data_IF_000590251823
#
_entry.id   IF_000590251823
#
_cell.length_a   1.000
_cell.length_b   1.000
_cell.length_c   1.000
_cell.angle_alpha   90.00
_cell.angle_beta   90.00
_cell.angle_gamma   90.00
#
_symmetry.space_group_name_H-M   'P 1'
#
loop_
_entity.id
_entity.type
_entity.pdbx_description
1 polymer ?
#
# COMPACT_ATOMS: atom_id res chain seq x y z
N UNK A 1 -7.08 2.05 -11.57
CA UNK A 1 -8.47 2.34 -11.99
C UNK A 1 -9.07 1.04 -12.59
N UNK A 2 -8.73 0.09 -13.40
CA UNK A 2 -9.10 -0.94 -13.57
C UNK A 2 -9.82 -1.70 -12.46
N UNK A 3 -8.92 -2.25 -11.52
CA UNK A 3 -9.71 -2.59 -10.48
C UNK A 3 -10.95 -1.93 -9.78
N UNK A 4 -11.10 -0.88 -9.29
CA UNK A 4 -11.82 -0.51 -9.14
C UNK A 4 -13.65 -0.67 -9.82
N UNK A 5 -13.55 -0.43 -11.22
CA UNK A 5 -14.02 -0.67 -11.71
C UNK A 5 -14.36 -2.64 -12.15
N UNK A 6 -13.61 -3.36 -11.53
CA UNK A 6 -14.25 -4.54 -11.60
C UNK A 6 -15.02 -4.91 -10.63
N UNK A 7 -14.04 -4.63 -9.60
CA UNK A 7 -15.15 -4.68 -8.40
C UNK A 7 -16.25 -4.39 -8.50
N UNK A 8 -16.55 -3.18 -8.47
CA UNK A 8 -17.65 -2.24 -8.85
C UNK A 8 -19.20 -3.28 -9.54
N UNK A 9 -18.44 -3.52 -10.79
CA UNK A 9 -19.18 -4.88 -11.91
C UNK A 9 -19.76 -6.19 -10.94
N UNK A 10 -18.56 -6.60 -10.51
CA UNK A 10 -18.47 -7.99 -9.74
C UNK A 10 -19.90 -7.68 -8.55
N UNK A 11 -19.27 -6.81 -7.42
CA UNK A 11 -20.64 -6.86 -6.26
C UNK A 11 -21.99 -6.20 -6.48
N UNK A 12 -21.98 -5.49 -7.64
CA UNK A 12 -23.43 -5.27 -8.52
C UNK A 12 -24.40 -6.62 -8.82
N UNK A 13 -23.48 -7.81 -9.24
CA UNK A 13 -23.94 -8.66 -9.83
C UNK A 13 -23.99 -9.61 -8.51
N UNK A 14 -23.85 -9.52 -7.10
CA UNK A 14 -23.70 -10.21 -6.14
C UNK A 14 -25.58 -9.93 -5.79
N UNK A 15 -26.02 -11.48 -5.93
CA UNK A 15 -27.60 -12.25 -5.30
C UNK A 15 -27.33 -11.03 -3.73
N UNK A 16 -28.26 -10.84 -3.66
CA UNK A 16 -28.07 -10.70 -2.27
C UNK A 16 -29.57 -11.07 -1.92
N UNK A 17 -29.94 -12.25 -0.78
CA UNK A 17 -31.70 -12.69 -0.76
C UNK A 17 -32.17 -11.75 0.72
N UNK A 18 -31.23 -11.50 2.01
CA UNK A 18 -32.15 -11.15 2.99
C UNK A 18 -32.39 -9.75 3.08
N UNK A 19 -33.96 -9.36 3.51
CA UNK A 19 -34.35 -8.22 3.06
C UNK A 19 -33.55 -7.21 4.40
N UNK A 20 -32.94 -7.30 5.64
CA UNK A 20 -32.28 -6.45 5.86
C UNK A 20 -30.72 -6.08 5.58
N UNK A 21 -30.34 -7.13 4.53
CA UNK A 21 -29.33 -6.33 3.50
C UNK A 21 -29.30 -5.63 2.78
N UNK A 22 -30.57 -5.89 1.92
CA UNK A 22 -31.01 -5.15 0.68
C UNK A 22 -31.54 -3.75 1.43
N UNK A 23 -32.35 -3.51 2.67
CA UNK A 23 -32.64 -2.44 3.13
C UNK A 23 -31.51 -1.67 3.50
N UNK A 24 -30.64 -2.46 4.05
CA UNK A 24 -28.87 -1.93 4.08
C UNK A 24 -28.18 -1.41 3.32
N UNK A 25 -28.02 -1.80 2.04
CA UNK A 25 -27.67 -1.52 0.85
C UNK A 25 -27.93 -0.23 0.07
N UNK A 26 -29.55 -0.03 0.05
CA UNK A 26 -29.91 0.52 -0.64
C UNK A 26 -30.15 2.39 0.38
N UNK A 27 -30.12 1.94 1.89
CA UNK A 27 -30.17 2.92 2.59
C UNK A 27 -28.61 4.05 2.29
N UNK A 28 -27.44 2.97 2.68
CA UNK A 28 -26.50 3.54 2.66
C UNK A 28 -25.96 3.69 0.41
N UNK A 29 -26.21 3.09 0.20
CA UNK A 29 -26.23 3.85 -1.78
C UNK A 29 -27.07 4.50 -1.39
N UNK A 30 -28.13 5.64 -1.56
CA UNK A 30 -28.98 6.52 -1.53
C UNK A 30 -28.17 7.60 -0.36
N UNK A 31 -27.50 7.05 0.99
CA UNK A 31 -26.46 7.89 1.68
C UNK A 31 -25.60 8.84 1.14
N UNK A 32 -25.14 7.59 0.30
CA UNK A 32 -23.40 8.53 -0.24
C UNK A 32 -23.35 8.54 -1.43
N UNK A 33 -24.46 8.27 -2.43
CA UNK A 33 -24.56 9.06 -3.94
C UNK A 33 -25.41 10.10 -3.57
N UNK A 34 -26.10 10.99 -2.85
CA UNK A 34 -26.47 12.35 -2.67
C UNK A 34 -28.28 12.00 -2.49
N UNK A 35 -28.48 10.89 -2.33
CA UNK A 35 -29.76 10.66 -2.08
C UNK A 35 -31.31 11.75 -1.74
N UNK A 36 -31.15 12.45 -1.24
CA UNK A 36 -31.72 13.67 -0.52
C UNK A 36 -31.63 15.12 -1.08
N UNK A 37 -32.95 15.68 -1.90
CA UNK A 37 -32.82 16.48 -2.46
C UNK A 37 -34.62 17.36 -2.31
N UNK A 38 -34.69 18.48 -1.90
CA UNK A 38 -35.16 19.17 -1.72
C UNK A 38 -35.50 20.21 -2.62
N UNK A 39 -36.63 19.95 -3.79
CA UNK A 39 -36.98 20.89 -4.98
C UNK A 39 -38.85 21.24 -4.30
N UNK A 40 -38.59 22.44 -4.57
CA UNK A 40 -39.78 23.12 -4.72
C UNK A 40 -40.54 22.90 -3.52
N UNK A 41 -39.77 22.71 -2.12
CA UNK A 41 -40.26 22.18 -0.83
C UNK A 41 -41.19 20.57 -0.76
N UNK A 42 -40.60 19.94 -1.97
CA UNK A 42 -41.22 18.45 -1.93
C UNK A 42 -39.39 17.78 -1.39
N UNK A 43 -39.35 16.44 -1.24
CA UNK A 43 -38.08 15.86 -0.91
C UNK A 43 -37.90 14.98 -2.46
N UNK A 44 -37.02 14.62 -3.00
CA UNK A 44 -36.74 13.90 -4.13
C UNK A 44 -36.00 13.12 -3.80
N UNK A 45 -36.27 12.13 -4.37
CA UNK A 45 -34.71 11.01 -4.02
C UNK A 45 -33.86 10.88 -5.41
N UNK A 46 -32.72 11.49 -5.43
CA UNK A 46 -31.58 10.95 -6.88
C UNK A 46 -30.80 10.04 -6.08
N UNK A 47 -29.79 9.22 -7.02
CA UNK A 47 -28.70 8.30 -6.71
C UNK A 47 -28.02 8.75 -8.04
N UNK A 48 -26.63 9.36 -7.95
CA UNK A 48 -26.25 9.15 -9.34
C UNK A 48 -24.93 8.38 -8.66
N UNK A 49 -24.52 6.92 -9.62
CA UNK A 49 -23.84 5.95 -9.88
C UNK A 49 -23.43 5.99 -10.97
N UNK A 50 -22.14 5.07 -10.98
CA UNK A 50 -21.09 5.09 -12.36
C UNK A 50 -21.51 3.87 -13.10
N UNK A 51 -21.74 2.76 -12.74
CA UNK A 51 -22.07 1.88 -13.20
C UNK A 51 -23.91 1.39 -13.23
N UNK A 52 -24.00 1.32 -14.48
CA UNK A 52 -25.40 0.97 -14.92
C UNK A 52 -25.97 -0.30 -14.24
N UNK A 53 -25.42 -1.21 -13.86
CA UNK A 53 -25.97 -2.39 -13.13
C UNK A 53 -26.19 -2.25 -11.79
N UNK A 54 -25.27 -1.33 -10.81
CA UNK A 54 -25.54 -0.80 -9.74
C UNK A 54 -27.11 0.15 -9.52
N UNK A 55 -26.92 0.59 -10.73
CA UNK A 55 -28.25 1.38 -10.67
C UNK A 55 -29.61 0.82 -10.95
N UNK A 56 -29.86 -0.23 -11.73
CA UNK A 56 -30.72 -1.24 -12.12
C UNK A 56 -31.10 -2.06 -11.10
N UNK A 57 -29.84 -2.44 -10.36
CA UNK A 57 -30.43 -3.19 -8.78
C UNK A 57 -30.87 -2.43 -8.00
N UNK A 58 -30.56 -0.86 -7.63
CA UNK A 58 -30.91 0.39 -6.82
C UNK A 58 -32.34 0.06 -7.39
N UNK A 59 -32.79 0.59 -8.54
CA UNK A 59 -34.20 0.91 -8.83
C UNK A 59 -35.14 -0.40 -8.39
N UNK A 60 -34.61 -1.96 -8.94
CA UNK A 60 -35.02 -3.06 -8.82
C UNK A 60 -35.86 -3.01 -7.20
N UNK A 61 -34.51 -2.97 -6.19
CA UNK A 61 -34.56 -3.05 -4.70
C UNK A 61 -35.42 -1.96 -4.75
N UNK A 62 -35.92 -0.77 -5.07
CA UNK A 62 -36.74 0.56 -4.67
C UNK A 62 -37.76 0.17 -4.61
N UNK A 63 -38.20 -0.70 -5.89
CA UNK A 63 -39.71 -1.13 -6.32
C UNK A 63 -39.73 -2.32 -5.30
N UNK A 64 -39.45 -3.81 -5.30
CA UNK A 64 -39.77 -4.66 -4.51
C UNK A 64 -39.65 -4.07 -2.73
N UNK A 65 -38.54 -3.58 -2.55
CA UNK A 65 -38.25 -3.60 -0.52
C UNK A 65 -39.25 -2.74 -0.16
N UNK A 66 -39.69 -1.42 -1.21
CA UNK A 66 -39.90 -0.41 -0.53
C UNK A 66 -41.07 -0.08 -1.34
N UNK A 67 -41.64 -0.51 -2.51
CA UNK A 67 -42.74 -0.33 -3.15
C UNK A 67 -43.13 1.16 -3.61
N UNK A 68 -41.31 1.70 -4.17
CA UNK A 68 -41.72 3.02 -5.08
C UNK A 68 -41.15 2.73 -6.52
N UNK A 69 -42.26 3.57 -7.22
CA UNK A 69 -41.48 3.83 -8.62
C UNK A 69 -40.43 4.70 -8.99
N UNK A 70 -39.14 4.36 -9.64
CA UNK A 70 -37.95 5.08 -10.19
C UNK A 70 -37.57 5.18 -11.74
N UNK A 71 -37.78 6.58 -11.96
CA UNK A 71 -36.78 6.57 -13.33
C UNK A 71 -35.18 6.38 -13.23
N UNK A 72 -34.76 5.64 -14.13
CA UNK A 72 -33.22 5.89 -14.75
C UNK A 72 -33.20 6.47 -15.26
N UNK A 73 -32.30 7.79 -15.24
CA UNK A 73 -31.83 8.61 -16.47
C UNK A 73 -30.08 8.19 -16.89
N UNK A 74 -29.52 7.79 -17.85
CA UNK A 74 -28.24 8.07 -18.34
C UNK A 74 -27.83 9.16 -18.82
N UNK A 75 -27.05 9.56 -18.36
CA UNK A 75 -25.94 10.80 -18.27
C UNK A 75 -24.88 10.41 -19.14
N UNK A 76 -25.03 10.83 -20.62
CA UNK A 76 -23.65 10.75 -21.48
C UNK A 76 -22.43 11.32 -20.58
N UNK A 77 -21.24 10.69 -21.12
CA UNK A 77 -19.82 11.40 -20.36
C UNK A 77 -19.98 12.87 -20.99
N UNK A 78 -19.56 13.53 -20.08
CA UNK A 78 -19.42 15.07 -20.46
C UNK A 78 -18.55 16.02 -19.56
N UNK A 79 -17.58 16.74 -20.13
CA UNK A 79 -16.80 18.06 -19.28
C UNK A 79 -15.52 17.00 -18.80
N UNK A 80 -15.27 17.01 -17.54
CA UNK A 80 -14.26 16.44 -16.75
C UNK A 80 -14.38 15.08 -16.37
N UNK A 81 -15.57 14.65 -17.01
CA UNK A 81 -16.26 13.29 -16.35
C UNK A 81 -15.99 11.90 -17.23
N UNK A 82 -15.36 11.36 -17.04
CA UNK A 82 -14.27 9.91 -17.45
C UNK A 82 -15.93 8.86 -18.74
N UNK A 83 -17.16 9.21 -18.35
CA UNK A 83 -17.69 8.25 -18.11
C UNK A 83 -19.39 8.20 -17.96
N UNK A 84 -20.18 7.18 -17.97
CA UNK A 84 -21.58 7.58 -18.43
C UNK A 84 -22.05 7.78 -16.90
N UNK A 85 -23.00 8.56 -16.44
CA UNK A 85 -23.22 8.15 -15.36
C UNK A 85 -25.30 7.59 -14.93
N UNK A 86 -25.26 7.08 -14.19
CA UNK A 86 -26.40 6.49 -14.13
C UNK A 86 -27.47 7.58 -13.08
N UNK A 87 -28.48 7.67 -12.83
CA UNK A 87 -28.72 8.59 -11.96
C UNK A 87 -30.58 8.08 -12.06
N UNK A 88 -30.43 7.31 -10.71
CA UNK A 88 -31.87 6.69 -10.21
C UNK A 88 -32.72 8.05 -9.19
N UNK A 89 -33.97 8.01 -9.68
CA UNK A 89 -35.05 9.08 -9.39
C UNK A 89 -36.07 8.77 -8.41
N UNK A 90 -36.31 9.26 -7.89
CA UNK A 90 -37.78 8.85 -7.08
C UNK A 90 -38.20 10.65 -6.84
N UNK A 91 -39.53 11.00 -7.67
CA UNK A 91 -39.97 12.40 -7.63
C UNK A 91 -41.65 11.91 -6.86
N UNK A 92 -42.08 10.60 -7.34
CA UNK A 92 -43.73 10.45 -6.35
C UNK A 92 -43.40 9.72 -4.95
N UNK A 93 -43.51 9.62 -4.05
CA UNK A 93 -43.25 9.10 -2.76
C UNK A 93 -41.93 9.21 -2.11
N UNK A 94 -40.96 10.38 -2.98
CA UNK A 94 -40.05 10.50 -2.26
C UNK A 94 -39.22 10.66 -0.62
N UNK A 95 -40.47 11.67 -0.23
CA UNK A 95 -40.88 11.79 0.96
C UNK A 95 -40.71 10.39 2.05
N UNK A 96 -41.66 9.50 1.29
CA UNK A 96 -41.60 8.27 2.15
C UNK A 96 -40.32 7.47 1.72
N UNK A 97 -40.02 7.24 0.99
CA UNK A 97 -38.42 6.44 0.17
C UNK A 97 -37.86 7.06 1.68
N UNK A 98 -37.64 8.29 1.47
CA UNK A 98 -36.45 9.03 2.61
C UNK A 98 -36.52 8.42 4.21
N UNK A 99 -38.15 8.62 4.31
CA UNK A 99 -38.55 7.85 5.87
C UNK A 99 -37.60 6.48 5.58
N UNK A 100 -38.72 5.91 4.87
CA UNK A 100 -38.17 4.13 4.79
C UNK A 100 -36.91 3.78 4.93
N UNK A 101 -35.69 4.57 4.24
CA UNK A 101 -34.26 4.40 4.13
C UNK A 101 -33.65 5.35 5.34
N UNK A 102 -34.12 5.75 6.11
CA UNK A 102 -33.73 6.64 7.40
C UNK A 102 -32.74 7.60 6.72
N UNK A 103 -33.04 8.81 5.56
CA UNK A 103 -32.68 9.63 4.65
C UNK A 103 -32.97 10.87 5.98
N UNK A 104 -33.95 10.69 6.17
CA UNK A 104 -34.67 11.90 7.36
C UNK A 104 -35.58 10.95 8.27
N UNK A 105 -35.47 11.31 9.68
CA UNK A 105 -35.90 11.17 11.12
C UNK A 105 -37.72 11.07 10.78
N UNK A 106 -38.35 11.04 11.55
CA UNK A 106 -39.60 10.55 11.63
C UNK A 106 -40.31 12.30 11.59
N UNK A 107 -39.64 13.03 11.91
CA UNK A 107 -39.92 14.01 11.62
C UNK A 107 -39.67 14.98 10.57
N UNK A 108 -38.77 14.41 9.38
CA UNK A 108 -38.42 14.74 8.40
C UNK A 108 -37.13 15.91 8.27
N UNK A 109 -36.82 15.51 9.49
CA UNK A 109 -34.96 16.10 9.74
C UNK A 109 -34.00 15.49 8.87
N UNK A 110 -33.04 16.09 8.21
CA UNK A 110 -32.02 15.11 7.54
C UNK A 110 -30.97 14.61 8.19
N UNK A 111 -31.09 12.94 8.75
CA UNK A 111 -30.12 12.21 9.46
C UNK A 111 -29.13 12.47 8.60
N UNK A 112 -27.61 12.36 9.42
CA UNK A 112 -26.03 13.29 8.80
C UNK A 112 -25.81 11.71 8.81
N UNK A 113 -25.38 10.69 9.30
CA UNK A 113 -24.91 9.77 9.15
C UNK A 113 -25.93 8.03 8.10
N UNK A 114 -25.41 6.87 8.85
CA UNK A 114 -26.16 6.43 8.73
C UNK A 114 -27.11 6.07 9.48
N UNK A 115 -28.42 5.50 9.25
CA UNK A 115 -29.84 5.05 10.41
C UNK A 115 -29.61 4.29 10.95
N UNK A 116 -30.13 4.65 12.17
CA UNK A 116 -29.94 3.32 13.50
C UNK A 116 -29.67 2.07 12.94
N UNK A 117 -30.87 1.48 12.41
CA UNK A 117 -31.06 0.13 11.59
C UNK A 117 -29.79 -0.16 11.25
N UNK A 118 -29.08 0.37 10.34
CA UNK A 118 -27.63 0.18 9.52
C UNK A 118 -26.67 -0.39 10.70
N UNK A 119 -26.58 0.92 11.48
CA UNK A 119 -25.90 1.43 12.80
C UNK A 119 -25.27 -0.19 13.76
N UNK A 120 -26.84 -0.06 14.12
CA UNK A 120 -26.83 -1.09 15.00
C UNK A 120 -27.62 -2.20 14.66
N UNK A 121 -27.26 -2.72 13.24
CA UNK A 121 -27.73 -4.18 12.49
C UNK A 121 -26.64 -5.07 12.59
N UNK A 122 -27.20 -6.65 12.29
CA UNK A 122 -26.65 -7.54 12.40
C UNK A 122 -25.20 -7.58 11.56
N UNK A 123 -24.26 -8.12 11.11
CA UNK A 123 -23.09 -8.18 10.61
C UNK A 123 -22.91 -7.82 9.38
N UNK A 124 -24.26 -8.68 8.76
CA UNK A 124 -24.62 -8.99 6.96
C UNK A 124 -24.98 -7.34 6.78
N UNK A 125 -25.82 -6.75 7.68
CA UNK A 125 -26.27 -5.14 7.58
C UNK A 125 -24.94 -4.36 7.31
N UNK A 126 -23.85 -4.48 8.35
CA UNK A 126 -22.15 -3.88 7.96
C UNK A 126 -21.63 -4.28 6.70
N UNK A 127 -21.72 -5.61 6.02
CA UNK A 127 -21.49 -6.17 4.94
C UNK A 127 -22.24 -5.18 3.60
N UNK A 128 -23.44 -4.98 3.89
CA UNK A 128 -24.36 -4.47 3.23
C UNK A 128 -24.23 -2.92 3.03
N UNK A 129 -23.92 -2.28 4.18
CA UNK A 129 -23.49 -0.75 4.02
C UNK A 129 -22.18 -0.70 3.00
N UNK A 130 -21.41 -1.31 3.74
CA UNK A 130 -20.09 -1.23 2.96
C UNK A 130 -20.39 -1.31 1.48
N UNK A 131 -20.80 -2.23 0.97
CA UNK A 131 -20.84 -2.31 -0.42
C UNK A 131 -22.02 -1.64 -0.91
N UNK A 132 -22.54 -0.90 -0.52
CA UNK A 132 -23.73 -0.05 -1.00
C UNK A 132 -22.64 1.31 -0.77
N UNK A 133 -22.11 2.28 -0.03
CA UNK A 133 -21.22 2.73 0.38
C UNK A 133 -19.66 2.84 -0.94
N UNK A 134 -19.34 1.41 -0.98
CA UNK A 134 -18.51 1.53 -2.28
C UNK A 134 -18.93 1.45 -3.42
N UNK A 135 -20.55 0.68 -3.53
CA UNK A 135 -21.04 1.13 -5.21
C UNK A 135 -21.11 2.65 -5.66
N UNK A 136 -21.67 3.39 -4.58
CA UNK A 136 -21.62 4.74 -4.35
C UNK A 136 -20.55 5.19 -4.80
N UNK A 137 -19.50 5.48 -3.93
CA UNK A 137 -18.46 6.61 -4.41
C UNK A 137 -16.85 5.37 -3.72
N UNK A 138 -16.86 4.09 -4.20
CA UNK A 138 -15.70 3.33 -3.29
C UNK A 138 -15.04 3.99 -4.72
N UNK A 139 -13.52 3.13 -4.21
CA UNK A 139 -12.05 3.47 -4.85
C UNK A 139 -11.20 2.19 -4.65
N UNK A 140 -10.46 1.65 -5.11
CA UNK A 140 -9.38 1.07 -5.04
C UNK A 140 -8.17 1.08 -5.61
N UNK A 141 -7.28 2.02 -4.87
CA UNK A 141 -5.82 2.05 -5.30
C UNK A 141 -5.46 0.69 -5.00
N UNK A 142 -4.56 0.09 -6.37
CA UNK A 142 -3.84 -1.11 -6.84
C UNK A 142 -2.67 -1.06 -5.90
N UNK A 143 -2.41 -2.34 -5.83
CA UNK A 143 -0.82 -3.07 -5.01
C UNK A 143 0.20 -2.16 -5.76
N UNK A 144 1.00 -0.98 -5.34
CA UNK A 144 1.82 -0.61 -5.85
C UNK A 144 3.47 0.08 -4.94
N UNK A 145 3.17 1.30 -4.94
CA UNK A 145 4.24 1.98 -3.79
C UNK A 145 3.20 2.70 -2.72
N UNK A 146 1.56 2.70 -2.73
CA UNK A 146 0.46 2.58 -1.71
C UNK A 146 -0.30 2.02 -2.51
N UNK A 147 -1.38 1.23 -1.42
CA UNK A 147 -2.83 0.26 -2.25
C UNK A 147 -3.34 1.55 -0.92
N UNK A 148 -4.64 1.45 -1.37
CA UNK A 148 -5.80 1.96 -0.47
C UNK A 148 -7.42 1.46 -0.87
N UNK A 149 -8.03 1.04 0.00
CA UNK A 149 -9.55 0.90 -0.31
C UNK A 149 -10.21 2.65 0.31
N UNK A 150 -10.82 3.12 -0.69
CA UNK A 150 -11.60 4.65 0.04
C UNK A 150 -12.68 4.53 -0.64
N UNK A 151 -13.44 5.05 0.38
CA UNK A 151 -14.93 5.70 0.39
C UNK A 151 -15.21 7.09 0.67
N UNK A 152 -15.50 8.01 -0.71
CA UNK A 152 -15.93 9.02 -0.47
C UNK A 152 -17.27 9.41 0.60
N UNK A 153 -17.06 10.23 1.68
CA UNK A 153 -18.28 10.43 2.57
C UNK A 153 -19.43 11.43 1.98
N UNK A 154 -20.24 12.24 2.54
CA UNK A 154 -20.97 13.44 2.14
C UNK A 154 -20.95 14.00 3.49
N UNK A 155 -20.36 13.11 4.82
CA UNK A 155 -20.10 14.17 5.82
C UNK A 155 -18.96 13.15 6.91
N UNK A 156 -18.72 13.79 7.56
CA UNK A 156 -17.95 13.61 8.74
C UNK A 156 -19.12 12.21 9.72
N UNK A 157 -20.10 12.59 9.88
CA UNK A 157 -21.20 11.49 11.17
C UNK A 157 -21.29 10.16 10.07
N UNK A 158 -21.43 10.22 8.39
CA UNK A 158 -21.73 9.01 7.28
C UNK A 158 -19.95 8.60 7.56
N UNK A 159 -18.67 9.07 7.63
CA UNK A 159 -17.98 8.59 7.59
C UNK A 159 -17.46 7.56 9.22
N UNK A 160 -17.96 8.17 10.26
CA UNK A 160 -17.72 7.41 11.81
C UNK A 160 -18.40 6.52 11.26
N UNK A 161 -19.81 6.29 10.58
CA UNK A 161 -20.84 5.15 10.78
C UNK A 161 -20.26 3.99 9.89
N UNK A 162 -19.47 4.57 8.89
CA UNK A 162 -19.20 3.83 7.81
C UNK A 162 -17.69 3.09 8.79
N UNK A 163 -16.32 3.55 9.25
CA UNK A 163 -15.80 3.63 10.12
C UNK A 163 -16.32 2.14 11.17
N UNK A 164 -17.52 2.61 11.91
CA UNK A 164 -18.01 1.51 12.98
C UNK A 164 -18.37 0.28 12.17
N UNK A 165 -19.20 0.45 11.09
CA UNK A 165 -19.37 -1.18 10.59
C UNK A 165 -17.87 -1.91 9.56
N UNK A 166 -16.97 -0.97 9.66
CA UNK A 166 -16.02 -1.72 9.17
C UNK A 166 -15.69 -2.75 10.57
N UNK A 167 -15.86 -1.82 12.10
CA UNK A 167 -14.87 -2.71 12.89
C UNK A 167 -15.85 -3.79 13.33
N UNK A 168 -16.81 -3.97 13.03
CA UNK A 168 -17.92 -4.87 13.32
C UNK A 168 -17.49 -5.65 12.33
N UNK A 169 -16.94 -5.66 11.17
CA UNK A 169 -16.71 -6.76 10.50
C UNK A 169 -14.86 -7.25 10.72
N UNK A 170 -13.96 -6.84 12.15
CA UNK A 170 -12.82 -6.64 12.24
C UNK A 170 -11.95 -6.14 11.37
N UNK A 171 -12.49 -5.13 10.28
CA UNK A 171 -11.75 -4.39 9.39
C UNK A 171 -11.31 -3.04 9.73
N UNK A 172 -9.68 -3.06 10.06
CA UNK A 172 -9.20 -1.95 10.17
C UNK A 172 -9.24 -0.85 9.57
N UNK A 173 -10.14 0.33 9.62
CA UNK A 173 -10.60 1.72 8.61
C UNK A 173 -10.42 2.79 9.43
N UNK A 174 -10.06 3.96 8.68
CA UNK A 174 -9.96 5.20 9.33
C UNK A 174 -10.81 6.25 8.82
N UNK A 175 -11.15 7.28 9.22
CA UNK A 175 -11.95 8.17 8.91
C UNK A 175 -10.64 9.73 8.74
N UNK A 176 -10.87 9.93 7.52
CA UNK A 176 -9.86 11.33 6.81
C UNK A 176 -10.66 12.05 6.42
N UNK A 177 -10.41 13.80 6.97
CA UNK A 177 -10.81 14.77 5.83
C UNK A 177 -9.47 15.39 4.65
N UNK A 178 -9.31 15.17 3.15
CA UNK A 178 -8.59 15.44 2.56
C UNK A 178 -9.77 16.22 1.57
N UNK A 179 -8.54 17.85 1.64
CA UNK A 179 -9.38 18.65 0.83
C UNK A 179 -10.78 18.76 1.58
N UNK A 180 -11.06 19.12 2.68
CA UNK A 180 -12.55 19.50 3.14
C UNK A 180 -13.68 18.09 2.26
N UNK A 181 -13.07 17.05 2.06
CA UNK A 181 -14.00 16.21 2.06
C UNK A 181 -13.43 14.94 3.01
N UNK A 182 -14.79 14.54 3.33
CA UNK A 182 -14.51 13.35 4.36
C UNK A 182 -14.42 11.88 3.27
N UNK A 183 -13.70 11.17 3.55
CA UNK A 183 -13.21 9.83 3.65
C UNK A 183 -13.12 8.84 4.36
N UNK A 184 -13.48 7.69 4.27
CA UNK A 184 -13.24 6.38 4.63
C UNK A 184 -12.13 5.55 3.96
N UNK A 185 -11.02 5.34 4.41
CA UNK A 185 -9.42 4.50 3.91
C UNK A 185 -9.21 3.36 4.80
N UNK A 186 -9.01 2.16 4.00
CA UNK A 186 -8.55 1.07 4.37
C UNK A 186 -6.86 1.16 3.91
N UNK A 187 -5.92 0.71 4.62
CA UNK A 187 -4.42 0.63 3.89
C UNK A 187 -3.74 -0.55 3.44
N UNK A 188 -4.28 -0.98 4.80
CA UNK A 188 -3.57 -2.25 4.91
C UNK A 188 -3.66 -3.28 4.11
N UNK A 189 -2.79 -4.38 3.48
CA UNK A 189 -3.34 -5.23 2.22
C UNK A 189 -4.43 -6.18 2.49
N UNK A 190 -3.89 -7.17 3.67
CA UNK A 190 -4.62 -8.01 4.58
C UNK A 190 -6.59 -7.54 4.54
N UNK A 191 -6.29 -6.13 5.63
CA UNK A 191 -7.69 -5.73 5.51
C UNK A 191 -8.62 -5.46 4.54
N UNK A 192 -7.89 -4.79 3.40
CA UNK A 192 -8.40 -4.54 2.12
C UNK A 192 -8.81 -5.89 1.25
N UNK A 193 -8.06 -7.01 1.11
CA UNK A 193 -8.69 -8.35 1.10
C UNK A 193 -9.37 -8.87 1.81
N UNK A 194 -9.75 -8.80 2.71
CA UNK A 194 -10.76 -9.41 3.86
C UNK A 194 -12.19 -8.65 3.91
N UNK A 195 -11.72 -7.09 3.43
CA UNK A 195 -13.13 -5.97 3.21
C UNK A 195 -13.55 -6.40 1.92
N UNK A 196 -12.91 -6.75 0.80
CA UNK A 196 -13.13 -7.01 -0.59
C UNK A 196 -14.38 -8.86 -0.90
N UNK A 197 -13.00 -9.57 0.60
CA UNK A 197 -14.30 -10.96 0.56
C UNK A 197 -15.59 -11.14 1.66
N UNK A 198 -15.34 -9.91 1.93
CA UNK A 198 -16.75 -9.39 2.87
C UNK A 198 -17.54 -8.87 1.65
N UNK A 199 -17.51 -8.30 1.13
CA UNK A 199 -18.40 -7.63 0.01
C UNK A 199 -18.97 -8.38 -1.33
N UNK A 200 -17.98 -9.64 -1.66
CA UNK A 200 -18.49 -10.86 -2.23
C UNK A 200 -17.70 -10.61 -3.45
N UNK A 201 -16.56 -10.06 -3.75
CA UNK A 201 -15.48 -9.62 -4.64
C UNK A 201 -14.78 -10.46 -4.61
N UNK A 202 -15.32 -11.94 -4.83
CA UNK A 202 -14.01 -13.03 -5.13
C UNK A 202 -12.93 -13.10 -6.08
N UNK A 203 -13.57 -12.76 -7.16
CA UNK A 203 -12.52 -12.98 -8.63
C UNK A 203 -11.93 -11.59 -8.37
N UNK A 204 -12.12 -10.09 -8.35
CA UNK A 204 -11.50 -9.18 -7.67
C UNK A 204 -10.66 -8.97 -6.67
N UNK A 205 -10.77 -10.59 -5.34
CA UNK A 205 -9.75 -10.52 -4.59
C UNK A 205 -8.91 -11.51 -4.87
N UNK A 206 -8.84 -12.55 -5.78
CA UNK A 206 -8.18 -13.17 -6.80
C UNK A 206 -6.81 -12.61 -7.54
N UNK A 207 -7.45 -11.48 -8.01
CA UNK A 207 -6.44 -10.19 -9.01
C UNK A 207 -6.08 -9.91 -7.97
N UNK A 208 -6.53 -9.31 -6.59
CA UNK A 208 -5.68 -8.10 -5.81
C UNK A 208 -4.48 -9.18 -5.19
N UNK A 209 -4.56 -10.52 -4.22
CA UNK A 209 -3.73 -11.33 -4.25
C UNK A 209 -2.75 -11.31 -5.29
N UNK A 210 -2.91 -11.64 -6.05
CA UNK A 210 -1.72 -12.56 -6.97
C UNK A 210 -1.03 -10.95 -7.28
N UNK A 211 -1.51 -9.42 -7.48
CA UNK A 211 -0.71 -8.22 -7.85
C UNK A 211 -0.16 -7.66 -6.75
N UNK A 212 -0.56 -8.27 -5.30
CA UNK A 212 -0.04 -8.18 -3.90
C UNK A 212 1.07 -8.89 -3.83
N UNK A 213 1.35 -10.41 -4.41
CA UNK A 213 2.32 -10.89 -4.16
C UNK A 213 3.42 -10.73 -5.32
N UNK A 214 3.05 -10.81 -6.57
CA UNK A 214 4.07 -10.15 -7.42
C UNK A 214 5.10 -8.87 -7.23
N UNK A 215 4.36 -7.63 -6.48
CA UNK A 215 4.97 -7.23 -5.64
C UNK A 215 6.05 -7.39 -4.51
N UNK A 216 5.63 -7.84 -4.11
CA UNK A 216 6.22 -8.30 -2.70
C UNK A 216 7.49 -9.24 -3.12
N UNK A 217 7.36 -10.18 -4.04
CA UNK A 217 8.72 -10.97 -4.62
C UNK A 217 9.84 -9.97 -5.51
N UNK A 218 8.92 -9.33 -6.19
CA UNK A 218 9.82 -7.78 -6.95
C UNK A 218 10.56 -6.90 -5.66
N UNK A 219 9.67 -6.84 -4.49
CA UNK A 219 10.45 -5.69 -3.97
C UNK A 219 11.63 -6.80 -2.65
N UNK A 220 11.35 -7.48 -2.59
CA UNK A 220 12.59 -8.64 -2.31
C UNK A 220 13.66 -8.94 -3.26
N UNK A 221 13.32 -9.05 -4.51
CA UNK A 221 14.84 -9.30 -5.16
C UNK A 221 15.11 -7.70 -5.70
N UNK A 222 14.57 -6.92 -5.47
CA UNK A 222 15.21 -5.25 -5.39
C UNK A 222 16.34 -5.69 -4.32
N UNK A 223 15.54 -5.74 -3.26
CA UNK A 223 16.09 -5.53 -2.10
C UNK A 223 17.41 -6.39 -1.73
N UNK A 224 17.42 -7.37 -2.41
CA UNK A 224 18.66 -8.71 -2.44
C UNK A 224 19.65 -7.66 -3.50
N UNK A 225 19.27 -7.44 -4.44
CA UNK A 225 20.08 -6.85 -5.56
C UNK A 225 21.14 -5.40 -5.13
N UNK A 226 19.84 -4.96 -4.19
CA UNK A 226 20.84 -3.41 -4.05
C UNK A 226 21.94 -3.67 -2.67
N UNK A 227 20.94 -4.76 -1.89
CA UNK A 227 22.45 -5.31 -0.64
C UNK A 227 23.63 -5.74 -1.37
N UNK A 228 23.31 -6.85 -2.67
CA UNK A 228 24.50 -7.29 -3.19
C UNK A 228 25.63 -6.25 -4.00
N UNK A 229 24.71 -5.49 -4.59
CA UNK A 229 25.65 -4.20 -5.10
C UNK A 229 26.30 -3.50 -4.03
N UNK A 230 25.74 -3.18 -2.91
CA UNK A 230 26.51 -2.36 -1.92
C UNK A 230 27.41 -2.99 -1.17
N UNK A 231 27.39 -4.27 -1.23
CA UNK A 231 28.15 -5.11 -0.27
C UNK A 231 29.71 -4.98 -0.84
N UNK A 232 28.93 -5.35 -2.69
CA UNK A 232 30.37 -5.43 -3.38
C UNK A 232 31.23 -4.58 -3.10
N UNK A 233 30.69 -3.35 -3.30
CA UNK A 233 31.04 -1.66 -3.87
C UNK A 233 32.02 -1.66 -2.58
N UNK A 234 31.43 -1.43 -1.25
CA UNK A 234 32.14 -2.02 -0.07
C UNK A 234 33.39 -2.85 0.02
N UNK A 235 33.57 -3.78 -0.26
CA UNK A 235 34.25 -4.88 -0.52
C UNK A 235 35.47 -4.29 -1.30
N UNK A 236 34.63 -3.96 -2.97
CA UNK A 236 35.85 -3.42 -3.17
C UNK A 236 37.05 -1.97 -2.82
N UNK A 237 36.10 -1.02 -2.67
CA UNK A 237 36.84 -0.01 -2.12
C UNK A 237 37.45 -0.48 -1.00
N UNK A 238 37.30 -1.43 0.26
CA UNK A 238 38.32 -1.61 1.27
C UNK A 238 39.20 -2.56 1.06
N UNK A 239 39.53 -3.13 -0.35
CA UNK A 239 40.30 -3.76 -0.87
C UNK A 239 41.30 -3.17 -1.42
N UNK A 240 41.06 -2.15 -2.10
CA UNK A 240 41.86 -1.00 -2.95
C UNK A 240 42.28 -0.11 -1.85
N UNK A 241 41.96 0.22 -0.81
CA UNK A 241 42.27 0.68 0.60
C UNK A 241 43.09 0.04 1.57
N UNK A 242 43.04 -1.12 1.98
CA UNK A 242 43.87 -2.29 1.77
C UNK A 242 44.99 -2.52 1.02
N UNK A 243 45.25 -2.53 0.01
CA UNK A 243 45.68 -2.82 -1.18
C UNK A 243 47.13 -1.36 -0.59
N UNK A 244 46.68 0.00 -0.86
CA UNK A 244 47.63 0.94 -0.99
C UNK A 244 48.12 1.45 0.33
N UNK A 245 47.31 0.69 1.43
CA UNK A 245 48.23 0.91 2.75
C UNK A 245 49.07 0.00 2.64
N UNK A 246 48.99 -1.72 2.38
CA UNK A 246 50.01 -2.60 2.15
C UNK A 246 51.28 -2.13 1.63
N UNK A 247 50.83 -1.56 0.64
CA UNK A 247 52.15 -0.84 -0.30
C UNK A 247 53.24 -0.32 0.41
N UNK A 248 52.61 0.99 1.58
CA UNK A 248 53.16 1.70 1.93
C UNK A 248 53.58 1.04 2.84
N UNK A 249 53.17 -0.31 4.20
CA UNK A 249 53.71 -0.61 4.81
C UNK A 249 54.82 -1.60 4.52
N UNK A 250 54.96 -2.23 3.59
CA UNK A 250 56.00 -3.04 2.92
C UNK A 250 57.05 -1.77 2.67
N UNK A 251 57.17 -0.43 2.43
CA UNK A 251 58.13 0.42 1.95
C UNK A 251 58.53 0.94 3.51
N UNK A 252 57.40 0.89 4.16
CA UNK A 252 58.07 1.65 5.75
C UNK A 252 59.34 0.47 6.09
N UNK A 253 59.02 -1.10 6.45
CA UNK A 253 59.42 -1.77 6.87
C UNK A 253 60.83 -2.52 5.91
N UNK A 254 60.51 -2.24 5.03
CA UNK A 254 61.47 -2.92 4.05
C UNK A 254 62.23 -4.38 4.30
N UNK A 255 63.44 -4.69 4.86
CA UNK A 255 63.68 -5.71 5.34
C UNK A 255 63.81 -6.49 6.84
N UNK A 256 62.82 -5.15 6.95
CA UNK A 256 62.48 -5.63 8.76
C UNK A 256 60.85 -6.79 8.93
N UNK A 257 60.30 -7.12 7.94
CA UNK A 257 59.27 -7.45 7.62
C UNK A 257 59.32 -8.94 7.85
N UNK A 258 58.79 -9.56 8.65
CA UNK A 258 58.65 -10.99 9.17
C UNK A 258 57.73 -11.56 7.55
N UNK A 259 58.66 -12.66 7.30
CA UNK A 259 58.47 -13.69 5.56
C UNK A 259 56.82 -14.02 5.60
N UNK A 260 56.00 -14.31 6.68
CA UNK A 260 54.22 -14.61 6.64
C UNK A 260 53.74 -13.66 6.62
N UNK A 261 54.17 -12.35 6.77
CA UNK A 261 53.57 -10.95 6.20
C UNK A 261 53.60 -10.71 5.27
N UNK A 262 54.97 -10.40 4.80
CA UNK A 262 55.76 -10.11 4.00
C UNK A 262 54.76 -10.37 2.34
N UNK A 263 54.50 -11.92 2.80
CA UNK A 263 53.51 -12.73 1.81
C UNK A 263 52.40 -12.46 1.72
N UNK A 264 52.02 -12.27 2.92
CA UNK A 264 50.30 -11.91 2.60
C UNK A 264 50.09 -10.44 1.87
N UNK A 265 51.11 -9.61 2.33
CA UNK A 265 51.05 -8.43 1.72
C UNK A 265 51.63 -8.36 0.19
N UNK A 266 52.63 -9.20 -0.08
CA UNK A 266 52.44 -9.28 -1.91
C UNK A 266 50.99 -9.58 -2.55
N UNK A 267 50.64 -10.51 -1.59
CA UNK A 267 49.35 -11.23 -2.08
C UNK A 267 48.40 -10.53 -2.66
N UNK A 268 47.95 -9.49 -1.28
CA UNK A 268 46.95 -8.31 -1.42
C UNK A 268 47.42 -7.44 -2.31
N UNK A 269 49.07 -6.63 -2.96
CA UNK A 269 49.40 -6.13 -3.90
C UNK A 269 48.99 -6.34 -5.65
N UNK A 270 48.98 -8.53 -5.57
CA UNK A 270 48.94 -8.77 -6.91
C UNK A 270 47.65 -9.10 -7.09
N UNK A 271 46.64 -9.18 -6.20
CA UNK A 271 45.00 -9.51 -6.13
C UNK A 271 44.48 -8.48 -5.71
N UNK A 272 44.67 -7.35 -6.16
CA UNK A 272 44.31 -5.91 -5.71
C UNK A 272 42.85 -6.18 -5.48
N UNK A 273 41.66 -6.60 -6.77
CA UNK A 273 40.53 -6.65 -6.45
C UNK A 273 39.74 -7.79 -5.78
N UNK A 274 41.25 -8.72 -5.56
CA UNK A 274 40.20 -10.03 -4.83
C UNK A 274 39.98 -10.04 -3.26
N UNK A 275 38.60 -10.64 -3.10
CA UNK A 275 38.58 -10.74 -1.61
C UNK A 275 39.37 -11.88 -0.56
N UNK A 276 39.18 -11.35 0.76
CA UNK A 276 40.02 -11.75 1.43
C UNK A 276 39.88 -13.56 1.32
N UNK A 277 38.91 -13.69 1.10
CA UNK A 277 38.63 -15.68 1.00
C UNK A 277 38.85 -15.70 -0.20
N UNK A 278 39.00 -15.19 -1.65
CA UNK A 278 40.43 -15.46 -2.96
C UNK A 278 41.38 -15.79 -2.44
N UNK A 279 42.02 -14.27 -1.41
CA UNK A 279 43.25 -14.36 -1.09
C UNK A 279 43.28 -15.70 -0.49
N UNK A 280 42.99 -16.03 0.79
CA UNK A 280 43.22 -17.50 1.49
C UNK A 280 43.39 -18.50 0.76
N UNK A 281 42.57 -18.60 -0.71
CA UNK A 281 42.61 -19.65 -1.31
C UNK A 281 43.72 -19.90 -2.42
N UNK A 282 44.25 -18.29 -2.83
CA UNK A 282 45.37 -18.37 -3.81
C UNK A 282 46.94 -18.66 -2.57
N UNK A 283 46.94 -18.56 -1.15
CA UNK A 283 47.78 -18.25 -0.55
C UNK A 283 49.12 -20.24 -0.83
N UNK A 284 50.10 -20.13 -0.30
CA UNK A 284 50.30 -21.21 -0.34
C UNK A 284 51.32 -21.30 1.13
N UNK A 285 51.21 -22.24 1.99
CA UNK A 285 50.45 -23.12 2.12
C UNK A 285 48.58 -22.27 2.11
N UNK A 286 47.07 -22.46 1.46
CA UNK A 286 46.08 -22.03 1.61
C UNK A 286 45.58 -21.52 3.26
N UNK A 287 44.88 -20.60 3.00
CA UNK A 287 45.13 -19.84 4.15
C UNK A 287 43.00 -19.61 4.53
N UNK A 288 42.70 -19.52 5.77
CA UNK A 288 41.41 -19.34 5.94
C UNK A 288 41.75 -17.55 5.74
N UNK A 289 40.35 -16.78 5.09
CA UNK A 289 40.26 -15.32 5.19
C UNK A 289 40.52 -14.84 6.57
N UNK A 290 40.31 -15.38 7.87
CA UNK A 290 40.50 -14.62 8.86
C UNK A 290 41.97 -14.77 9.11
N UNK A 291 42.96 -16.11 8.64
CA UNK A 291 44.40 -16.08 8.60
C UNK A 291 44.89 -14.72 7.97
N UNK A 292 44.43 -14.61 6.73
CA UNK A 292 44.97 -13.51 5.56
C UNK A 292 44.84 -12.23 6.34
N UNK A 293 42.94 -12.16 6.57
CA UNK A 293 42.86 -10.82 7.50
C UNK A 293 44.20 -10.56 8.73
N UNK A 294 44.09 -11.09 9.11
CA UNK A 294 45.25 -10.89 10.93
C UNK A 294 46.99 -10.91 10.19
N UNK A 295 47.01 -11.16 9.62
CA UNK A 295 48.75 -10.93 8.56
C UNK A 295 48.45 -9.54 7.87
N UNK A 296 47.59 -9.23 7.23
CA UNK A 296 47.01 -8.13 7.17
C UNK A 296 47.44 -7.03 8.11
N UNK A 297 46.45 -7.11 8.99
CA UNK A 297 46.23 -6.48 10.06
C UNK A 297 47.26 -6.15 11.02
N UNK A 298 48.15 -7.04 11.21
CA UNK A 298 49.30 -7.45 11.72
C UNK A 298 50.81 -6.52 11.52
N UNK A 299 50.58 -6.93 9.82
CA UNK A 299 51.53 -6.15 8.91
C UNK A 299 51.64 -4.10 9.25
N UNK A 300 50.27 -4.06 9.03
CA UNK A 300 49.91 -2.43 8.82
C UNK A 300 50.42 -2.09 10.28
N UNK A 301 49.50 -2.50 11.33
CA UNK A 301 50.22 -2.07 12.54
C UNK A 301 51.44 -2.36 12.70
N UNK A 302 52.63 -2.97 12.30
CA UNK A 302 54.14 -3.32 12.44
C UNK A 302 54.65 -2.00 11.59
N UNK A 303 53.99 -1.66 10.85
CA UNK A 303 54.50 -0.41 9.63
C UNK A 303 53.86 1.17 10.00
N UNK A 304 53.03 1.37 10.45
CA UNK A 304 52.41 2.25 11.61
C UNK A 304 53.23 2.58 13.10
N UNK A 305 53.51 1.40 14.14
CA UNK A 305 54.11 1.73 14.81
C UNK A 305 55.86 2.23 14.53
N UNK A 306 56.49 1.55 13.49
CA UNK A 306 57.68 2.07 13.04
C UNK A 306 57.87 3.28 12.43
N UNK A 307 56.53 3.60 11.64
CA UNK A 307 56.55 4.85 11.12
C UNK A 307 56.44 6.37 12.19
N UNK A 308 55.68 5.69 13.08
CA UNK A 308 55.59 6.75 15.05
C UNK A 308 57.04 6.85 15.08
N UNK A 309 57.99 5.91 15.36
CA UNK A 309 58.99 5.91 15.77
C UNK A 309 59.94 6.49 15.13
N UNK A 310 59.84 6.93 13.97
CA UNK A 310 60.51 7.29 12.86
C UNK A 310 60.17 9.10 12.53
N UNK A 311 59.45 9.15 13.03
CA UNK A 311 58.22 10.42 12.82
C UNK A 311 58.17 10.61 11.32
N UNK A 312 57.99 9.78 10.54
CA UNK A 312 57.96 9.73 9.67
C UNK A 312 56.16 9.45 9.75
N UNK A 313 54.84 9.94 8.06
CA UNK A 313 53.45 9.58 7.74
C UNK A 313 52.90 8.25 7.92
N UNK A 314 52.48 7.33 8.60
CA UNK A 314 51.91 5.90 8.49
C UNK A 314 51.35 5.81 7.54
N UNK A 315 50.82 4.70 7.01
CA UNK A 315 50.06 3.99 6.07
C UNK A 315 48.84 4.35 5.63
N UNK A 316 47.95 5.52 6.54
CA UNK A 316 47.04 5.76 6.34
C UNK A 316 46.80 7.11 5.41
N UNK A 317 48.41 7.46 5.51
CA UNK A 317 48.52 9.27 4.29
C UNK A 317 48.34 8.72 2.82
N UNK A 318 48.40 7.61 2.47
CA UNK A 318 47.91 6.96 1.20
C UNK A 318 46.87 6.84 0.17
N UNK A 319 45.59 7.27 1.75
CA UNK A 319 44.30 7.01 1.38
C UNK A 319 43.51 8.52 0.97
N UNK A 320 43.13 7.59 -0.03
CA UNK A 320 42.06 9.57 -0.88
C UNK A 320 40.56 9.51 -0.88
N UNK A 321 39.99 10.50 -0.35
CA UNK A 321 39.15 10.53 -0.10
C UNK A 321 37.90 9.73 -0.92
N UNK A 322 37.83 9.54 -2.05
CA UNK A 322 37.51 7.88 -2.67
C UNK A 322 37.27 6.82 -2.19
N UNK A 323 38.40 6.94 -1.82
CA UNK A 323 38.87 5.17 -0.81
C UNK A 323 38.24 4.77 0.45
N UNK A 324 37.92 5.83 1.29
CA UNK A 324 37.40 5.99 2.62
C UNK A 324 35.98 6.31 2.72
N UNK A 325 35.35 6.91 1.35
CA UNK A 325 34.09 6.69 1.53
C UNK A 325 33.07 6.04 0.70
#
# INVERSE_FOLDING_TARGET
MAMTAAVKDEISRLPVTRTCCRKSEVSSILRFAGGLHLVSGRIVIEAELDTGIAARRLRRDILEIFGHSSDLVVMAPGGLRRGSRYVVRVVAGGDQLARQTGLVDGRGRPIRGLPPQVVSGATCDAEAAWRGAFLAHGSLTEPGRSSSLEVTCPGPEAALALVGAARRLQIGAKAREVRSVDRVVVRDGDAIGALLTRLGAHESVLAWEERRMRREVRATANRLANFDDANLRRSARAAVAAGARVQRALEILADEVPEHLAAAGRLRMEHKQASLEELGALADPPLTKDAVAGRIRRLLAMADKRAQDLGIPGTESTLTEEMVG
#
